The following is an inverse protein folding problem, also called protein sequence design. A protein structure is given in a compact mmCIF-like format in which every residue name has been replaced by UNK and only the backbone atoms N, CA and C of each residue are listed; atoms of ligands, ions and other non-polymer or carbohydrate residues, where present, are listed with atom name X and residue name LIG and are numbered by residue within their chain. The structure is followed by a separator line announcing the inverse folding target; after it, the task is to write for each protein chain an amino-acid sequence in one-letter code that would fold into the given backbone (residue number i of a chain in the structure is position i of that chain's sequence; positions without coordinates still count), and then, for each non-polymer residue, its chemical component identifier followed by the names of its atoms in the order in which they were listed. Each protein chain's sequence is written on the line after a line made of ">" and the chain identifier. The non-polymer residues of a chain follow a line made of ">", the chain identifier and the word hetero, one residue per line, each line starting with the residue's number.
data_IF_501501891639
#
_entry.id   IF_501501891639
#
_cell.length_a   1.000
_cell.length_b   1.000
_cell.length_c   1.000
_cell.angle_alpha   90.00
_cell.angle_beta   90.00
_cell.angle_gamma   90.00
#
_symmetry.space_group_name_H-M   'P 1'
#
loop_
_entity.id
_entity.type
_entity.pdbx_description
1 polymer ?
#
# COMPACT_ATOMS: atom_id res chain seq x y z
N UNK A 1 3.87 -21.56 21.54
CA UNK A 1 4.66 -20.12 22.72
C UNK A 1 5.20 -19.23 22.48
N UNK A 2 6.03 -19.24 21.50
CA UNK A 2 7.27 -18.23 20.71
C UNK A 2 6.79 -17.28 19.55
N UNK A 3 5.50 -18.13 19.11
CA UNK A 3 4.16 -17.08 18.27
C UNK A 3 3.43 -16.04 19.11
N UNK A 4 3.08 -16.81 20.19
CA UNK A 4 2.09 -15.89 21.33
C UNK A 4 2.54 -14.74 21.43
N UNK A 5 4.22 -14.82 21.63
CA UNK A 5 4.96 -13.18 22.63
C UNK A 5 5.43 -12.88 21.13
N UNK A 6 5.35 -13.20 20.03
CA UNK A 6 5.43 -12.02 18.37
C UNK A 6 4.02 -11.07 18.56
N UNK A 7 3.26 -11.60 18.27
CA UNK A 7 2.05 -11.39 17.87
C UNK A 7 0.74 -10.81 18.95
N UNK A 8 1.31 -11.05 20.32
CA UNK A 8 0.60 -10.78 21.17
C UNK A 8 0.50 -9.38 21.25
N UNK A 9 1.54 -8.36 21.50
CA UNK A 9 1.27 -7.23 21.22
C UNK A 9 0.66 -6.46 19.97
N UNK A 10 0.91 -6.82 18.95
CA UNK A 10 0.25 -6.48 17.80
C UNK A 10 -1.51 -6.75 17.65
N UNK A 11 -1.55 -7.98 18.53
CA UNK A 11 -3.26 -8.76 18.45
C UNK A 11 -4.06 -7.35 19.67
N UNK A 12 -3.09 -7.10 20.47
CA UNK A 12 -3.79 -5.84 21.72
C UNK A 12 -3.72 -4.99 21.17
N UNK A 13 -3.10 -4.27 20.35
CA UNK A 13 -2.96 -3.11 19.73
C UNK A 13 -4.24 -2.98 18.08
N UNK A 14 -4.39 -4.45 17.76
CA UNK A 14 -5.50 -4.51 16.69
C UNK A 14 -6.97 -4.23 17.29
N UNK A 15 -7.05 -5.23 18.56
CA UNK A 15 -8.19 -4.90 19.39
C UNK A 15 -8.20 -3.69 19.85
N UNK A 16 -7.98 -2.98 20.02
CA UNK A 16 -7.46 -1.09 20.66
C UNK A 16 -7.97 -0.68 18.97
N UNK A 17 -7.25 -1.29 18.29
CA UNK A 17 -7.37 0.07 16.83
C UNK A 17 -9.06 -0.36 16.87
N UNK A 18 -9.47 -1.51 16.65
CA UNK A 18 -10.87 -2.00 16.03
C UNK A 18 -11.99 -1.81 17.10
N UNK A 19 -11.55 -1.10 18.53
CA UNK A 19 -12.28 -0.95 19.38
C UNK A 19 -12.43 0.94 19.24
N UNK A 20 -11.61 1.51 18.71
CA UNK A 20 -11.37 2.75 18.55
C UNK A 20 -12.27 3.01 17.15
N UNK A 21 -12.04 2.53 15.99
CA UNK A 21 -12.75 1.95 14.71
C UNK A 21 -14.40 2.28 14.91
N UNK A 22 -14.72 1.13 15.65
CA UNK A 22 -16.09 0.80 16.04
C UNK A 22 -16.36 1.99 16.75
N UNK A 23 -16.10 2.79 17.85
CA UNK A 23 -16.37 4.17 18.52
C UNK A 23 -16.65 5.09 17.14
N UNK A 24 -15.84 5.02 16.02
CA UNK A 24 -15.68 6.10 15.39
C UNK A 24 -16.97 5.98 14.10
N UNK A 25 -17.24 5.05 13.41
CA UNK A 25 -18.12 5.24 12.65
C UNK A 25 -18.58 3.85 12.95
N UNK A 26 -18.60 3.33 13.42
CA UNK A 26 -18.98 1.63 13.87
C UNK A 26 -19.16 0.42 12.58
N UNK A 27 -20.01 -0.01 12.52
CA UNK A 27 -19.90 -1.25 11.05
C UNK A 27 -19.61 -1.14 10.27
N UNK A 28 -19.37 0.37 9.73
CA UNK A 28 -18.72 0.36 8.18
C UNK A 28 -17.18 0.83 8.87
N UNK A 29 -17.21 1.65 9.03
CA UNK A 29 -15.15 1.67 9.88
C UNK A 29 -14.61 0.50 9.97
N UNK A 30 -15.22 0.29 11.09
CA UNK A 30 -14.55 -1.23 11.37
C UNK A 30 -14.30 -2.43 10.15
N UNK A 31 -15.12 -2.42 9.51
CA UNK A 31 -15.34 -3.39 7.72
C UNK A 31 -14.03 -2.94 6.76
N UNK A 32 -14.10 -1.42 7.03
CA UNK A 32 -12.95 -0.74 6.05
C UNK A 32 -11.71 -0.76 6.55
N UNK A 33 -11.55 -0.33 7.94
CA UNK A 33 -10.07 -0.77 8.75
C UNK A 33 -9.38 -2.21 8.66
N UNK A 34 -10.83 -3.59 8.79
CA UNK A 34 -9.98 -4.25 8.30
C UNK A 34 -9.65 -5.14 6.71
N UNK A 35 -10.16 -4.44 6.25
CA UNK A 35 -9.86 -4.34 4.57
C UNK A 35 -8.71 -3.53 4.56
N UNK A 36 -8.42 -2.40 5.23
CA UNK A 36 -6.76 -1.70 4.78
C UNK A 36 -6.10 -2.55 5.87
N UNK A 37 -6.56 -3.06 6.86
CA UNK A 37 -5.22 -4.21 7.72
C UNK A 37 -4.55 -5.06 6.93
N UNK A 38 -5.90 -5.96 6.29
CA UNK A 38 -5.74 -7.00 5.09
C UNK A 38 -5.05 -6.61 3.75
N UNK A 39 -5.62 -5.81 3.13
CA UNK A 39 -4.57 -5.17 2.27
C UNK A 39 -3.28 -4.81 2.49
N UNK A 40 -2.50 -4.15 3.79
CA UNK A 40 -1.85 -3.72 4.00
C UNK A 40 -0.96 -5.18 4.37
N UNK A 41 -1.22 -5.85 4.90
CA UNK A 41 -0.73 -7.29 5.15
C UNK A 41 0.10 -8.41 3.80
N UNK A 42 -1.24 -7.68 2.76
CA UNK A 42 -0.77 -8.72 1.63
C UNK A 42 0.00 -8.22 0.81
N UNK A 43 0.09 -7.06 0.57
CA UNK A 43 1.03 -6.08 -0.65
C UNK A 43 2.00 -6.13 0.41
N UNK A 44 2.78 -5.82 1.78
CA UNK A 44 3.82 -6.13 2.21
C UNK A 44 4.27 -7.23 2.56
N UNK A 45 3.52 -8.39 2.36
CA UNK A 45 4.07 -9.42 2.15
C UNK A 45 5.57 -10.04 1.45
N UNK A 46 5.64 -9.90 0.38
CA UNK A 46 7.12 -9.60 -0.42
C UNK A 46 7.67 -8.88 -0.04
N UNK A 47 7.50 -7.46 0.30
CA UNK A 47 8.31 -6.50 1.03
C UNK A 47 8.88 -7.31 2.70
N UNK A 48 8.07 -8.24 3.54
CA UNK A 48 7.91 -8.22 4.47
C UNK A 48 9.70 -9.61 4.05
N UNK A 49 9.46 -10.16 3.17
CA UNK A 49 10.24 -11.18 2.72
C UNK A 49 11.42 -10.47 2.56
N UNK A 50 11.70 -9.80 1.19
CA UNK A 50 13.20 -9.00 1.43
C UNK A 50 13.39 -8.53 2.46
N UNK A 51 12.77 -7.60 3.22
CA UNK A 51 12.85 -7.31 4.87
C UNK A 51 14.09 -8.11 5.62
N UNK A 52 13.24 -9.36 5.82
CA UNK A 52 13.44 -10.69 6.35
C UNK A 52 15.21 -11.32 5.99
N UNK A 53 15.02 -11.23 4.56
CA UNK A 53 16.34 -11.98 3.85
C UNK A 53 17.63 -10.59 4.01
N UNK A 54 17.76 -9.36 4.22
CA UNK A 54 18.06 -8.84 4.42
C UNK A 54 18.70 -8.67 6.26
N UNK A 55 17.75 -8.24 7.05
CA UNK A 55 17.97 -8.22 8.20
C UNK A 55 18.82 -9.10 9.34
N UNK A 56 19.17 -10.89 7.95
CA UNK A 56 19.52 -11.47 8.43
C UNK A 56 21.24 -11.14 8.03
N UNK A 57 21.69 -10.36 7.22
CA UNK A 57 23.27 -10.32 6.87
C UNK A 57 23.65 -9.13 8.08
N UNK A 58 22.24 -8.92 8.68
CA UNK A 58 22.86 -7.45 9.58
C UNK A 58 23.36 -7.84 10.95
N UNK A 59 24.15 -7.19 11.54
CA UNK A 59 24.45 -7.35 13.38
C UNK A 59 23.00 -7.39 13.97
N UNK A 60 23.31 -7.82 15.22
CA UNK A 60 21.91 -8.07 16.36
C UNK A 60 21.92 -6.36 16.65
N UNK A 61 22.89 -5.50 16.56
CA UNK A 61 22.54 -3.86 16.84
C UNK A 61 21.75 -3.70 15.55
N UNK A 62 21.73 -3.29 14.21
CA UNK A 62 21.25 -2.73 13.28
C UNK A 62 19.82 -3.79 12.97
N UNK A 63 20.01 -4.71 13.71
CA UNK A 63 18.53 -5.89 13.48
C UNK A 63 17.77 -5.04 14.29
N UNK A 64 18.16 -5.17 15.49
CA UNK A 64 16.97 -4.42 16.69
C UNK A 64 16.79 -3.15 15.94
N UNK A 65 17.84 -2.13 15.60
CA UNK A 65 17.36 -0.88 15.33
C UNK A 65 16.84 -0.64 14.27
N UNK A 66 16.53 -1.57 13.16
CA UNK A 66 15.13 -1.58 11.94
C UNK A 66 14.23 -2.02 12.96
N UNK A 67 14.00 -2.85 13.89
CA UNK A 67 12.70 -3.43 14.12
C UNK A 67 12.84 -2.77 15.49
N UNK A 68 13.06 -1.48 15.39
CA UNK A 68 12.58 -0.96 17.19
C UNK A 68 11.87 0.77 16.14
N UNK A 69 13.64 1.60 15.69
CA UNK A 69 13.44 3.22 15.21
C UNK A 69 13.09 2.71 13.53
N UNK A 70 13.88 1.82 13.07
CA UNK A 70 12.47 1.49 11.26
C UNK A 70 11.38 1.53 10.94
N UNK A 71 10.94 0.74 11.90
CA UNK A 71 9.73 0.21 11.79
C UNK A 71 8.54 1.86 12.57
N UNK A 72 9.21 3.06 13.75
CA UNK A 72 9.11 3.55 13.36
C UNK A 72 8.60 4.57 12.28
N UNK A 73 10.11 4.87 11.83
CA UNK A 73 9.62 5.85 10.83
C UNK A 73 8.75 5.27 9.89
N UNK A 74 9.13 3.76 9.37
CA UNK A 74 8.07 3.64 8.11
C UNK A 74 6.69 3.93 8.64
N UNK A 75 6.18 3.59 9.46
CA UNK A 75 4.63 3.78 10.64
C UNK A 75 4.13 5.20 10.29
N UNK A 76 5.07 6.24 11.51
CA UNK A 76 5.08 7.37 11.37
C UNK A 76 5.13 8.23 9.86
N UNK A 77 6.63 8.83 9.49
CA UNK A 77 6.30 8.98 8.54
C UNK A 77 5.84 9.04 7.39
N UNK A 78 5.81 7.33 6.86
CA UNK A 78 5.24 7.01 5.90
C UNK A 78 3.32 6.32 5.58
N UNK A 79 3.29 6.56 7.30
CA UNK A 79 1.59 6.29 7.15
C UNK A 79 0.92 6.63 7.63
N UNK A 80 1.48 7.59 8.33
CA UNK A 80 0.31 8.63 9.38
C UNK A 80 0.88 10.51 8.37
N UNK A 81 2.54 10.81 8.83
CA UNK A 81 2.90 11.71 8.20
C UNK A 81 2.84 11.80 6.40
N UNK A 82 2.67 10.70 5.74
CA UNK A 82 2.60 11.19 4.49
C UNK A 82 1.17 11.57 3.57
N UNK A 83 0.24 10.53 4.38
CA UNK A 83 -0.89 11.03 4.11
C UNK A 83 -1.46 12.00 3.73
N UNK A 84 -0.55 12.80 5.06
CA UNK A 84 -1.40 14.35 5.71
C UNK A 84 -0.45 15.27 4.80
N UNK A 85 0.43 15.00 4.25
CA UNK A 85 1.43 15.73 3.19
C UNK A 85 0.59 15.79 2.14
N UNK A 86 0.20 14.69 1.62
CA UNK A 86 -0.31 14.79 0.01
C UNK A 86 -1.87 15.86 0.43
N UNK A 87 -2.66 15.55 1.45
CA UNK A 87 -3.67 16.73 1.74
C UNK A 87 -3.50 17.67 1.68
N UNK A 88 -1.82 18.29 2.20
CA UNK A 88 -1.66 19.37 2.09
C UNK A 88 -1.10 20.11 1.15
N UNK A 89 -0.67 18.84 0.22
CA UNK A 89 0.16 19.60 -0.92
C UNK A 89 -1.21 19.65 -2.19
N UNK A 90 -2.08 19.25 -2.40
CA UNK A 90 -3.37 18.89 -3.18
C UNK A 90 -4.61 19.77 -2.40
N UNK A 91 -4.56 20.19 -1.56
CA UNK A 91 -6.06 20.43 -0.91
C UNK A 91 -5.36 22.12 -0.06
N UNK A 92 -4.09 22.31 0.11
CA UNK A 92 -3.35 23.60 0.54
C UNK A 92 -3.46 23.75 2.05
N UNK A 93 -3.93 22.53 2.77
CA UNK A 93 -4.59 23.05 3.97
C UNK A 93 -2.89 22.39 5.19
N UNK A 94 -2.67 23.41 6.01
CA UNK A 94 -1.62 23.08 6.74
C UNK A 94 -1.69 22.09 7.32
N UNK A 95 -0.80 21.04 7.79
CA UNK A 95 -0.80 19.52 8.37
C UNK A 95 -1.74 19.80 9.75
N UNK A 96 -1.23 20.67 10.00
CA UNK A 96 -1.64 20.65 11.67
C UNK A 96 -2.94 20.68 11.41
N UNK A 97 -3.64 21.86 10.42
CA UNK A 97 -5.12 22.00 10.64
C UNK A 97 -5.63 21.20 10.20
N UNK A 98 -5.44 20.49 9.25
CA UNK A 98 -6.20 18.81 8.75
C UNK A 98 -6.27 18.13 9.82
N UNK A 99 -4.84 17.95 10.72
CA UNK A 99 -5.27 16.68 11.50
C UNK A 99 -6.24 17.20 12.79
N UNK A 100 -6.16 18.59 12.72
CA UNK A 100 -7.41 19.65 13.73
C UNK A 100 -8.59 19.16 13.46
N UNK A 101 -8.36 18.95 12.11
CA UNK A 101 -10.33 19.52 11.50
C UNK A 101 -10.39 17.91 11.02
N UNK A 102 -9.61 16.55 10.94
CA UNK A 102 -9.80 15.27 11.40
C UNK A 102 -9.95 14.87 13.00
N UNK A 103 -9.61 15.75 13.55
CA UNK A 103 -9.98 15.15 15.48
C UNK A 103 -11.41 15.28 15.54
N UNK A 104 -11.65 16.74 14.62
CA UNK A 104 -12.57 17.53 15.85
C UNK A 104 -13.83 17.46 14.40
N UNK A 105 -14.38 16.66 13.98
CA UNK A 105 -15.38 16.41 12.98
C UNK A 105 -16.54 16.94 13.68
N UNK A 106 -17.19 18.01 12.58
CA UNK A 106 -18.63 18.36 13.25
C UNK A 106 -20.09 17.12 13.33
N UNK A 107 -21.02 17.68 14.45
CA UNK A 107 -21.92 16.77 14.58
C UNK A 107 -22.78 16.38 13.41
N UNK A 108 -23.04 15.11 13.57
CA UNK A 108 -23.94 14.33 12.64
C UNK A 108 -22.87 14.68 11.01
N UNK A 109 -21.87 14.07 10.58
CA UNK A 109 -21.29 14.54 9.89
C UNK A 109 -21.68 15.85 8.66
N UNK A 110 -21.71 17.10 9.48
CA UNK A 110 -21.73 18.08 8.41
C UNK A 110 -21.07 18.58 7.53
N UNK A 111 -20.96 19.06 6.27
CA UNK A 111 -19.71 19.93 5.48
C UNK A 111 -19.55 20.72 6.48
N UNK A 112 -20.00 21.26 6.78
CA UNK A 112 -19.34 22.68 7.71
C UNK A 112 -19.88 22.73 8.87
N UNK A 113 -18.90 23.67 10.08
CA UNK A 113 -19.06 24.24 11.29
C UNK A 113 -20.15 25.47 11.27
N UNK A 114 -20.51 25.07 12.16
CA UNK A 114 -21.77 26.16 12.74
C UNK A 114 -21.42 27.70 12.19
N UNK A 115 -19.75 27.68 12.37
CA UNK A 115 -19.18 29.05 11.96
C UNK A 115 -19.02 29.33 10.23
N UNK A 116 -19.80 28.78 9.32
CA UNK A 116 -19.27 28.03 8.26
C UNK A 116 -18.23 27.96 7.71
N UNK A 117 -17.53 27.90 8.38
CA UNK A 117 -16.04 27.19 7.91
C UNK A 117 -15.92 25.33 7.25
N UNK A 118 -15.51 25.08 6.26
CA UNK A 118 -15.68 23.56 5.90
C UNK A 118 -14.80 22.82 7.20
N UNK A 119 -15.87 21.34 6.76
CA UNK A 119 -15.08 20.56 6.86
C UNK A 119 -13.82 19.60 6.24
N UNK A 120 -13.46 19.04 7.55
CA UNK A 120 -11.96 18.15 6.53
C UNK A 120 -12.70 16.95 5.49
N UNK A 121 -14.06 16.86 5.72
CA UNK A 121 -14.94 15.77 4.81
C UNK A 121 -14.99 16.59 3.56
N UNK A 122 -15.11 18.24 3.40
CA UNK A 122 -15.61 18.84 2.61
C UNK A 122 -14.14 19.34 1.48
N UNK A 123 -13.26 19.58 2.43
CA UNK A 123 -12.03 19.66 1.58
C UNK A 123 -11.48 18.34 1.07
N UNK A 124 -11.98 17.15 1.67
CA UNK A 124 -11.17 16.27 0.63
C UNK A 124 -12.22 16.33 -0.38
N UNK A 125 -13.20 16.12 -0.37
CA UNK A 125 -14.30 15.64 -1.87
C UNK A 125 -14.14 16.90 -2.28
N UNK A 126 -13.45 17.66 -2.34
CA UNK A 126 -13.06 19.34 -3.34
C UNK A 126 -11.66 18.64 -4.00
N UNK A 127 -11.09 18.10 -2.82
CA UNK A 127 -9.73 17.68 -3.44
C UNK A 127 -9.72 16.35 -4.24
N UNK A 128 -10.51 15.43 -4.40
CA UNK A 128 -11.18 14.30 -4.74
C UNK A 128 -10.35 13.66 -6.23
N UNK A 129 -10.98 14.49 -6.82
CA UNK A 129 -10.17 14.40 -8.51
C UNK A 129 -8.74 14.20 -8.30
N UNK A 130 -8.10 15.70 -7.92
CA UNK A 130 -6.68 15.56 -7.70
C UNK A 130 -6.02 14.34 -6.85
N UNK A 131 -6.56 13.84 -5.80
CA UNK A 131 -6.17 12.63 -4.97
C UNK A 131 -6.41 11.85 -5.75
N UNK A 132 -7.44 10.93 -6.27
CA UNK A 132 -8.00 10.14 -7.60
C UNK A 132 -7.08 10.14 -8.92
N UNK A 133 -6.64 11.39 -9.23
CA UNK A 133 -6.05 11.11 -10.55
C UNK A 133 -4.72 10.66 -10.31
N UNK A 134 -3.62 11.91 -9.49
CA UNK A 134 -2.20 11.49 -8.08
C UNK A 134 -2.50 9.82 -7.96
N UNK A 135 -2.85 9.24 -7.35
CA UNK A 135 -3.30 7.96 -7.21
C UNK A 135 -3.60 6.85 -8.08
N UNK A 136 -4.94 6.94 -8.54
CA UNK A 136 -5.07 6.37 -9.87
C UNK A 136 -3.63 5.87 -10.66
N UNK A 137 -3.00 7.37 -11.43
CA UNK A 137 -2.06 7.00 -12.04
C UNK A 137 -1.14 6.19 -11.65
N UNK A 138 -0.92 6.36 -10.31
CA UNK A 138 0.64 5.68 -9.43
C UNK A 138 0.22 4.03 -8.80
N UNK A 139 -1.14 3.74 -9.19
CA UNK A 139 -1.52 2.33 -8.61
C UNK A 139 -1.29 1.83 -10.13
N UNK A 140 -1.76 2.43 -11.08
CA UNK A 140 -2.03 1.58 -12.55
C UNK A 140 -0.53 1.66 -12.78
N UNK A 141 0.23 2.59 -12.77
CA UNK A 141 1.86 2.43 -12.86
C UNK A 141 2.10 1.06 -12.25
N UNK A 142 2.09 1.15 -10.85
CA UNK A 142 2.07 -0.58 -10.10
C UNK A 142 1.67 -1.80 -10.66
N UNK A 143 0.54 -1.38 -11.07
CA UNK A 143 0.08 -2.91 -11.87
C UNK A 143 0.14 -3.09 -13.15
N UNK A 144 0.45 -1.94 -13.79
CA UNK A 144 1.08 -2.46 -15.20
C UNK A 144 2.51 -2.86 -15.46
N UNK A 145 3.32 -2.20 -14.28
CA UNK A 145 4.76 -2.96 -14.53
C UNK A 145 4.61 -4.43 -13.58
N UNK A 146 3.93 -4.75 -13.02
CA UNK A 146 3.44 -6.13 -12.81
C UNK A 146 2.87 -7.04 -13.24
N UNK A 147 1.83 -6.14 -14.45
CA UNK A 147 1.12 -7.41 -15.46
C UNK A 147 2.22 -7.84 -16.94
N UNK A 148 3.18 -6.88 -17.04
CA UNK A 148 4.19 -6.87 -18.26
C UNK A 148 5.15 -7.27 -17.93
N UNK A 149 5.61 -7.31 -16.26
CA UNK A 149 7.02 -7.95 -16.19
C UNK A 149 6.57 -9.56 -16.70
N UNK A 150 7.83 -10.31 -17.04
CA UNK A 150 7.41 -11.86 -17.34
C UNK A 150 7.55 -12.88 -15.51
N UNK A 151 6.87 -12.89 -15.53
CA UNK A 151 7.11 -13.28 -14.53
C UNK A 151 6.61 -15.65 -14.32
N UNK A 152 7.55 -16.23 -13.22
CA UNK A 152 7.83 -18.08 -13.32
C UNK A 152 6.20 -18.45 -13.13
N UNK A 153 5.52 -17.32 -12.18
CA UNK A 153 3.99 -17.63 -11.74
C UNK A 153 3.14 -16.57 -12.09
N UNK A 154 2.24 -17.32 -13.15
CA UNK A 154 1.30 -16.45 -13.69
C UNK A 154 0.10 -17.04 -12.73
N UNK A 155 -0.79 -16.02 -12.18
CA UNK A 155 -2.25 -16.51 -11.74
C UNK A 155 -3.37 -16.59 -12.92
N UNK A 156 -3.59 -15.47 -13.63
CA UNK A 156 -4.42 -15.58 -14.37
C UNK A 156 -4.03 -16.10 -15.98
N UNK A 157 -3.34 -17.05 -16.29
CA UNK A 157 -2.08 -16.95 -17.10
C UNK A 157 -3.24 -16.38 -18.75
N UNK A 158 -4.40 -16.68 -18.66
CA UNK A 158 -4.77 -15.87 -20.13
C UNK A 158 -4.50 -14.72 -20.31
N UNK A 159 -4.47 -14.04 -19.14
CA UNK A 159 -4.61 -12.59 -18.90
C UNK A 159 -3.26 -11.89 -19.28
N UNK A 160 -2.15 -12.51 -18.39
CA UNK A 160 -0.84 -12.23 -17.83
C UNK A 160 0.18 -12.73 -19.44
N UNK A 161 -0.18 -13.65 -20.06
CA UNK A 161 0.93 -14.29 -21.49
C UNK A 161 0.70 -13.13 -22.30
N UNK A 162 -0.11 -12.71 -22.66
CA UNK A 162 -0.43 -11.46 -23.49
C UNK A 162 0.30 -10.11 -23.66
N UNK A 163 -0.15 -9.61 -22.07
CA UNK A 163 0.53 -8.62 -21.54
C UNK A 163 2.03 -8.93 -21.45
N UNK A 164 3.18 -10.34 -20.80
CA UNK A 164 4.31 -10.56 -20.65
C UNK A 164 5.28 -10.55 -22.19
N UNK A 165 4.39 -10.80 -23.10
CA UNK A 165 5.24 -10.69 -24.46
C UNK A 165 4.85 -9.26 -24.85
N UNK A 166 4.22 -8.67 -24.96
CA UNK A 166 4.01 -7.33 -25.13
C UNK A 166 5.32 -6.28 -24.37
N UNK A 167 5.43 -6.55 -23.17
CA UNK A 167 6.12 -5.79 -21.94
C UNK A 167 8.13 -6.03 -22.80
N UNK A 168 8.19 -6.88 -23.44
CA UNK A 168 9.74 -7.28 -24.16
C UNK A 168 9.95 -5.10 -24.56
N UNK A 169 9.20 -5.06 -25.06
CA UNK A 169 9.39 -3.77 -26.13
C UNK A 169 9.42 -2.19 -25.21
N UNK A 170 9.64 -2.39 -23.88
CA UNK A 170 10.50 -1.41 -22.84
C UNK A 170 9.11 -0.15 -22.61
N UNK A 171 8.83 0.20 -21.60
CA UNK A 171 8.15 1.48 -21.67
C UNK A 171 6.31 1.44 -21.90
N UNK A 172 5.62 0.19 -22.36
CA UNK A 172 4.74 0.01 -22.30
C UNK A 172 3.90 0.78 -21.31
N UNK A 173 4.44 -0.17 -19.93
CA UNK A 173 3.11 0.92 -19.17
C UNK A 173 3.15 1.96 -18.93
N UNK A 174 4.26 2.45 -18.75
CA UNK A 174 4.22 4.02 -19.07
C UNK A 174 3.67 5.08 -19.97
N UNK A 175 3.22 4.19 -21.72
CA UNK A 175 3.17 4.73 -22.33
C UNK A 175 1.29 4.74 -22.38
N UNK A 176 0.92 3.30 -21.65
CA UNK A 176 -0.71 3.06 -20.86
C UNK A 176 -1.16 3.79 -20.11
N UNK A 177 -0.14 4.20 -19.44
CA UNK A 177 -0.32 4.82 -18.52
C UNK A 177 -0.46 6.93 -18.40
N UNK A 178 0.25 6.77 -19.48
CA UNK A 178 -0.08 8.22 -19.87
C UNK A 178 -1.58 8.31 -20.94
N UNK A 179 -1.49 7.40 -21.69
CA UNK A 179 -3.20 7.62 -22.68
C UNK A 179 -4.08 7.34 -21.66
N UNK A 180 -4.29 6.48 -20.40
CA UNK A 180 -4.87 6.31 -19.41
C UNK A 180 -5.66 7.64 -19.04
N UNK A 181 -4.35 8.49 -18.58
CA UNK A 181 -4.21 10.31 -17.97
C UNK A 181 -4.77 10.83 -18.59
N UNK A 182 -4.45 11.09 -20.24
CA UNK A 182 -5.12 11.30 -21.10
C UNK A 182 -6.66 11.31 -21.41
N UNK A 183 -6.94 10.43 -21.13
CA UNK A 183 -8.52 10.22 -21.79
C UNK A 183 -9.03 10.71 -19.88
N UNK A 184 -8.56 10.38 -19.19
CA UNK A 184 -9.65 10.79 -17.98
C UNK A 184 -9.57 12.00 -17.87
N UNK A 185 -8.49 12.78 -18.05
CA UNK A 185 -8.22 14.18 -17.80
C UNK A 185 -8.95 14.70 -18.80
N UNK A 186 -9.56 14.63 -19.86
CA UNK A 186 -10.01 14.93 -21.66
C UNK A 186 -11.41 14.28 -21.42
N UNK A 187 -11.95 13.33 -20.83
CA UNK A 187 -13.60 12.84 -20.61
C UNK A 187 -13.89 12.78 -19.50
N UNK A 188 -13.39 13.01 -18.44
CA UNK A 188 -14.08 12.45 -17.05
C UNK A 188 -14.05 13.87 -16.09
N UNK A 189 -13.44 15.04 -16.42
CA UNK A 189 -13.56 16.16 -16.24
C UNK A 189 -14.48 17.47 -16.65
N UNK A 190 -15.33 17.69 -15.91
CA UNK A 190 -16.27 18.99 -16.45
C UNK A 190 -15.84 20.27 -17.03
N UNK A 191 -14.61 20.69 -16.67
CA UNK A 191 -14.06 22.00 -17.06
C UNK A 191 -12.68 21.80 -17.14
N UNK A 192 -11.79 23.46 -18.13
CA UNK A 192 -10.67 22.80 -18.62
C UNK A 192 -9.56 22.80 -17.54
N UNK A 193 -10.11 23.94 -16.44
CA UNK A 193 -9.16 23.76 -15.37
C UNK A 193 -8.93 22.67 -14.24
N UNK A 194 -10.10 21.88 -14.01
CA UNK A 194 -10.41 20.63 -13.70
C UNK A 194 -9.70 19.65 -14.15
N UNK A 195 -9.65 19.49 -15.26
CA UNK A 195 -8.50 18.99 -16.99
C UNK A 195 -7.06 19.06 -16.09
N UNK A 196 -6.90 20.36 -16.21
CA UNK A 196 -5.45 20.67 -16.27
C UNK A 196 -5.15 19.94 -15.00
N UNK A 197 -6.11 20.30 -13.86
CA UNK A 197 -5.51 19.97 -12.39
C UNK A 197 -5.50 18.36 -12.44
N UNK A 198 -6.31 17.54 -12.74
CA UNK A 198 -5.93 16.14 -12.81
C UNK A 198 -5.05 15.70 -13.52
N UNK A 199 -4.64 16.25 -14.86
CA UNK A 199 -3.49 15.58 -15.79
C UNK A 199 -2.23 16.23 -14.93
N UNK A 200 -2.13 17.20 -14.17
CA UNK A 200 -1.16 17.31 -13.54
C UNK A 200 -0.86 16.82 -12.38
N UNK A 201 -1.69 16.53 -10.93
CA UNK A 201 -2.08 15.49 -10.60
C UNK A 201 -1.68 14.07 -10.81
N UNK A 202 -2.04 13.53 -11.90
CA UNK A 202 -1.75 12.30 -12.21
C UNK A 202 -0.05 12.02 -12.83
N UNK A 203 0.31 13.17 -13.52
CA UNK A 203 1.67 13.60 -13.94
C UNK A 203 2.72 13.10 -13.01
N UNK A 204 2.30 14.39 -11.99
CA UNK A 204 2.81 14.24 -10.35
C UNK A 204 3.09 12.41 -9.95
N UNK A 205 1.44 11.79 -9.88
CA UNK A 205 1.47 10.47 -9.77
C UNK A 205 2.50 9.50 -10.39
N UNK A 206 2.29 9.72 -11.94
CA UNK A 206 3.99 8.80 -12.78
C UNK A 206 4.96 9.18 -12.26
N UNK A 207 5.48 10.21 -11.72
CA UNK A 207 6.64 10.72 -11.26
C UNK A 207 6.88 10.46 -9.96
N UNK A 208 6.29 10.52 -9.37
CA UNK A 208 6.71 10.23 -8.26
C UNK A 208 7.17 8.41 -8.09
N UNK A 209 5.83 7.83 -8.87
CA UNK A 209 6.24 5.89 -9.12
C UNK A 209 7.74 5.62 -9.61
N UNK A 210 7.99 6.54 -10.73
CA UNK A 210 9.51 6.36 -11.47
C UNK A 210 10.25 6.80 -10.37
N UNK A 211 10.47 7.90 -9.65
CA UNK A 211 11.44 8.14 -8.71
C UNK A 211 11.50 7.50 -7.73
N UNK A 212 10.54 6.61 -6.70
CA UNK A 212 10.24 5.66 -5.60
C UNK A 212 11.02 4.48 -6.23
N UNK A 213 10.67 4.32 -7.56
CA UNK A 213 10.72 2.54 -8.34
C UNK A 213 12.77 2.80 -8.40
N UNK A 214 12.92 4.05 -9.00
CA UNK A 214 14.09 4.35 -9.18
C UNK A 214 15.15 4.40 -8.47
N UNK A 215 14.99 4.93 -6.92
CA UNK A 215 15.24 5.50 -5.69
C UNK A 215 15.45 3.57 -5.30
N UNK A 216 14.41 2.56 -5.36
CA UNK A 216 14.79 1.34 -4.91
C UNK A 216 15.94 0.58 -5.53
N UNK A 217 15.73 1.09 -7.08
CA UNK A 217 16.90 0.51 -7.69
C UNK A 217 18.39 0.71 -7.58
N UNK A 218 18.37 2.08 -7.58
CA UNK A 218 19.09 2.29 -7.17
C UNK A 218 20.42 2.47 -6.13
N UNK A 219 19.71 2.61 -5.02
CA UNK A 219 20.07 1.94 -3.56
C UNK A 219 20.36 0.69 -3.27
N UNK A 220 20.02 -0.31 -4.51
CA UNK A 220 20.05 -2.02 -4.47
C UNK A 220 22.14 -2.19 -4.51
N UNK A 221 21.86 -2.69 -3.00
CA UNK A 221 23.48 -3.02 -2.85
C UNK A 221 23.76 -4.09 -4.26
N UNK A 222 25.33 -3.42 -5.09
CA UNK A 222 25.37 -4.42 -6.10
C UNK A 222 25.90 -5.49 -5.47
N UNK A 223 26.54 -5.89 -4.32
CA UNK A 223 27.29 -6.73 -3.30
C UNK A 223 26.52 -7.85 -2.95
N UNK A 224 25.39 -8.19 -2.90
CA UNK A 224 24.54 -8.74 -1.88
C UNK A 224 25.25 -10.03 -1.06
N UNK A 225 26.31 -10.35 -2.56
CA UNK A 225 26.91 -11.69 -2.28
C UNK A 225 28.12 -11.64 -1.72
N UNK A 226 28.96 -10.18 -1.58
CA UNK A 226 30.14 -10.35 -1.00
C UNK A 226 29.90 -10.28 0.26
N UNK A 227 28.89 -10.02 1.17
CA UNK A 227 28.44 -9.76 2.45
C UNK A 227 28.84 -10.99 2.96
N UNK A 228 28.57 -12.39 2.07
CA UNK A 228 28.56 -13.39 2.51
C UNK A 228 29.53 -14.22 3.50
N UNK A 229 30.61 -13.15 3.57
CA UNK A 229 31.83 -13.53 4.72
C UNK A 229 31.81 -13.05 5.86
N UNK A 230 30.82 -12.25 6.54
CA UNK A 230 30.73 -11.23 7.74
C UNK A 230 29.43 -10.86 7.84
N UNK A 231 28.86 -10.75 9.23
CA UNK A 231 27.55 -10.08 9.69
C UNK A 231 27.95 -8.77 8.95
N UNK A 232 27.04 -7.95 8.60
CA UNK A 232 27.21 -6.26 8.02
C UNK A 232 27.43 -5.38 9.62
N UNK A 233 28.51 -4.82 10.14
CA UNK A 233 29.00 -4.06 11.12
C UNK A 233 29.14 -2.27 10.65
N UNK A 234 28.79 -1.65 11.64
CA UNK A 234 29.75 0.17 11.30
C UNK A 234 28.73 0.49 10.27
N UNK A 235 29.82 1.01 9.05
CA UNK A 235 29.54 1.63 8.08
C UNK A 235 28.43 0.51 7.05
N UNK A 236 29.07 -0.47 6.78
CA UNK A 236 27.62 -1.47 6.16
C UNK A 236 26.91 -1.92 6.51
N UNK A 237 26.42 -2.12 8.27
CA UNK A 237 25.16 -2.33 8.83
C UNK A 237 24.01 -0.54 8.60
N UNK A 238 24.84 0.41 8.62
CA UNK A 238 24.08 1.84 8.53
C UNK A 238 23.44 1.62 7.03
N UNK A 239 24.15 1.21 6.19
CA UNK A 239 23.74 0.99 4.45
C UNK A 239 22.85 0.63 4.30
N UNK A 240 23.09 -0.72 5.05
CA UNK A 240 21.80 -1.64 4.75
C UNK A 240 20.75 -1.07 5.38
N UNK A 241 20.92 -0.74 6.62
CA UNK A 241 19.30 -0.13 7.44
C UNK A 241 18.47 1.18 6.43
N UNK A 242 19.60 2.27 5.93
CA UNK A 242 19.22 3.13 5.14
C UNK A 242 18.81 2.91 3.69
N UNK A 243 19.15 1.40 3.03
CA UNK A 243 18.19 0.85 2.32
C UNK A 243 17.20 0.12 2.31
N UNK A 244 16.89 -0.59 3.45
CA UNK A 244 15.84 -0.72 4.12
C UNK A 244 14.54 0.03 4.45
N UNK A 245 14.69 0.84 5.13
CA UNK A 245 13.92 2.63 5.38
C UNK A 245 13.94 2.98 3.86
N UNK A 246 14.67 2.97 2.73
CA UNK A 246 13.84 3.29 1.28
C UNK A 246 13.12 2.56 0.74
N UNK A 247 13.59 0.77 0.87
CA UNK A 247 12.46 -0.26 0.09
C UNK A 247 11.15 0.08 1.11
N UNK A 248 11.00 0.19 2.55
CA UNK A 248 9.64 0.27 3.01
C UNK A 248 9.21 1.38 3.07
N UNK A 249 9.88 2.45 2.93
CA UNK A 249 9.07 3.49 2.36
C UNK A 249 8.38 3.39 0.73
N UNK A 250 9.21 2.74 -0.16
CA UNK A 250 8.89 3.02 -1.50
C UNK A 250 7.70 2.40 -1.34
N UNK A 251 7.95 0.87 -0.70
CA UNK A 251 6.30 -0.08 -0.65
C UNK A 251 5.55 0.26 0.45
N UNK A 252 5.32 0.99 0.79
CA UNK A 252 4.35 1.88 1.93
C UNK A 252 3.76 2.64 0.86
N UNK A 253 4.15 3.45 0.21
CA UNK A 253 3.52 4.35 -0.64
C UNK A 253 2.50 3.64 -1.00
N UNK A 254 2.82 2.25 -1.67
CA UNK A 254 1.76 1.62 -2.28
C UNK A 254 0.43 1.06 -1.77
N UNK A 255 0.37 0.69 0.07
CA UNK A 255 -0.47 0.70 0.83
C UNK A 255 -1.54 2.29 0.75
N UNK A 256 -0.70 3.31 1.08
CA UNK A 256 -0.83 4.46 1.80
C UNK A 256 -2.14 4.86 0.16
N UNK A 257 -1.52 4.84 -1.18
CA UNK A 257 -2.08 5.26 -2.49
C UNK A 257 -3.05 4.26 -2.65
N UNK A 258 -3.29 2.77 -2.10
CA UNK A 258 -4.25 1.64 -1.77
C UNK A 258 -5.44 2.51 -0.95
N UNK A 259 -4.87 2.65 -0.04
CA UNK A 259 -5.91 3.50 0.92
C UNK A 259 -6.83 4.62 0.80
N UNK A 260 -6.49 5.31 0.07
CA UNK A 260 -7.13 6.77 -0.73
C UNK A 260 -8.23 6.17 -2.03
N UNK A 261 -7.54 4.99 -2.08
CA UNK A 261 -8.60 4.35 -3.38
C UNK A 261 -10.10 3.63 -2.49
N UNK A 262 -9.57 3.45 -1.51
CA UNK A 262 -11.01 2.66 -0.48
C UNK A 262 -11.91 4.02 0.04
N UNK A 263 -10.81 4.71 1.36
CA UNK A 263 -11.70 5.67 1.46
C UNK A 263 -10.93 7.33 1.79
N UNK A 264 -11.42 8.02 2.42
CA UNK A 264 -11.33 9.34 2.16
C UNK A 264 -10.84 9.31 4.11
N UNK A 265 -10.93 8.61 4.63
CA UNK A 265 -11.03 9.22 6.14
C UNK A 265 -9.69 8.85 6.80
N UNK A 266 -9.23 10.00 7.32
CA UNK A 266 -7.57 9.32 7.79
C UNK A 266 -7.46 9.00 8.73
N UNK A 267 -8.38 8.81 9.76
CA UNK A 267 -8.56 8.47 11.25
C UNK A 267 -8.49 6.40 10.98
N UNK A 268 -9.25 6.26 9.50
CA UNK A 268 -9.67 4.95 9.29
C UNK A 268 -8.56 4.02 9.07
N UNK A 269 -7.51 5.42 7.75
CA UNK A 269 -6.47 4.70 7.26
C UNK A 269 -5.46 4.52 8.01
N UNK A 270 -5.35 6.12 9.22
CA UNK A 270 -4.14 5.81 9.90
C UNK A 270 -4.12 4.41 11.21
N UNK A 271 -5.75 4.08 11.47
CA UNK A 271 -6.15 2.88 11.98
C UNK A 271 -5.63 1.47 11.31
N UNK A 272 -5.79 1.60 10.19
CA UNK A 272 -6.29 0.44 9.86
C UNK A 272 -4.66 -0.30 8.82
N UNK A 273 -3.94 0.73 8.12
CA UNK A 273 -2.77 0.83 7.16
C UNK A 273 -1.36 1.23 8.30
N UNK A 274 -1.85 2.42 8.99
CA UNK A 274 -1.06 2.46 10.10
C UNK A 274 -0.75 1.41 10.75
N UNK A 275 -1.62 1.37 11.93
CA UNK A 275 -1.37 0.71 13.47
C UNK A 275 -1.83 -0.16 13.20
N UNK A 276 -2.74 -1.04 12.83
CA UNK A 276 -2.86 -2.77 12.67
C UNK A 276 -2.17 -3.01 11.45
N UNK A 277 -1.99 -2.73 10.06
CA UNK A 277 -0.98 -3.26 9.39
C UNK A 277 0.12 -3.03 9.81
N UNK A 278 0.87 -2.34 9.87
CA UNK A 278 2.24 -1.92 10.14
C UNK A 278 2.71 -3.20 10.99
N UNK A 279 1.66 -3.25 12.58
CA UNK A 279 2.10 -4.42 13.51
C UNK A 279 2.35 -5.67 12.90
N UNK A 280 1.34 -5.72 12.10
CA UNK A 280 1.37 -7.15 11.28
C UNK A 280 2.04 -7.71 10.09
N UNK A 281 2.50 -6.59 9.70
CA UNK A 281 3.81 -6.84 8.32
C UNK A 281 5.42 -6.68 9.65
N UNK A 282 5.23 -5.97 10.18
CA UNK A 282 6.05 -6.12 11.88
C UNK A 282 6.59 -7.41 12.20
N UNK A 283 5.24 -7.77 12.64
CA UNK A 283 5.17 -9.02 13.15
C UNK A 283 5.60 -10.59 12.55
N UNK A 284 5.15 -10.27 10.98
CA UNK A 284 5.57 -11.18 9.69
C UNK A 284 7.20 -11.55 9.21
N UNK A 285 7.50 -10.61 9.44
CA UNK A 285 8.68 -9.74 9.31
C UNK A 285 9.70 -10.87 10.49
N UNK A 286 9.36 -10.29 11.62
CA UNK A 286 9.96 -10.70 12.78
C UNK A 286 10.07 -12.55 12.82
N UNK A 287 8.83 -12.69 11.72
CA UNK A 287 8.69 -14.41 12.18
C UNK A 287 9.22 -15.10 10.98
N UNK A 288 8.98 -14.59 9.92
CA UNK A 288 10.23 -15.08 8.55
C UNK A 288 11.49 -15.10 8.84
N UNK A 289 12.36 -13.89 9.63
CA UNK A 289 13.01 -13.81 9.71
C UNK A 289 14.11 -14.87 10.94
N UNK A 290 12.84 -15.80 11.49
CA UNK A 290 13.15 -16.79 12.74
C UNK A 290 12.66 -18.35 11.94
N UNK A 291 12.06 -18.45 11.22
CA UNK A 291 11.57 -19.83 10.82
C UNK A 291 12.05 -20.10 9.18
N UNK A 292 12.63 -19.29 8.46
CA UNK A 292 12.87 -19.97 7.03
C UNK A 292 11.48 -20.46 5.97
N UNK A 293 10.49 -19.22 6.53
CA UNK A 293 9.25 -20.00 6.21
C UNK A 293 8.58 -19.15 4.98
N UNK A 294 9.60 -18.90 3.93
CA UNK A 294 9.30 -17.85 2.77
C UNK A 294 8.53 -18.62 1.49
N UNK A 295 8.21 -19.96 1.52
CA UNK A 295 7.79 -20.35 0.48
C UNK A 295 6.09 -20.62 0.71
N UNK A 296 5.50 -20.53 1.28
CA UNK A 296 4.54 -20.78 1.67
C UNK A 296 3.06 -19.83 0.87
N UNK A 297 3.22 -18.93 0.80
CA UNK A 297 2.25 -17.89 -0.03
C UNK A 297 1.99 -17.41 -0.95
N UNK A 298 2.63 -18.77 -2.06
CA UNK A 298 2.89 -17.57 -3.79
C UNK A 298 2.18 -16.93 -4.38
N UNK A 299 0.62 -16.91 -3.97
CA UNK A 299 -0.14 -16.38 -4.60
C UNK A 299 -0.93 -15.34 -4.12
N UNK A 300 0.01 -14.51 -2.63
CA UNK A 300 -0.96 -13.87 -2.46
C UNK A 300 -0.31 -12.41 -3.06
N UNK A 301 0.69 -12.29 -3.37
CA UNK A 301 1.23 -11.24 -4.35
C UNK A 301 0.72 -10.99 -5.40
N UNK A 302 0.13 -11.91 -5.86
CA UNK A 302 -1.06 -11.76 -7.26
C UNK A 302 -2.31 -11.43 -6.59
N UNK A 303 -2.74 -11.58 -5.64
CA UNK A 303 -4.06 -10.92 -5.55
C UNK A 303 -3.85 -9.73 -5.32
N UNK A 304 -2.97 -9.70 -4.37
CA UNK A 304 -2.53 -8.00 -3.94
C UNK A 304 -2.57 -7.17 -5.24
N UNK A 305 -1.81 -7.37 -6.06
CA UNK A 305 -1.55 -6.77 -7.29
C UNK A 305 -2.76 -6.41 -8.25
N UNK A 306 -3.80 -7.89 -8.23
CA UNK A 306 -4.67 -7.53 -8.74
C UNK A 306 -5.96 -6.61 -8.68
N UNK A 307 -5.82 -6.70 -6.88
CA UNK A 307 -6.69 -5.94 -6.40
C UNK A 307 -6.07 -3.93 -6.66
N UNK A 308 -5.22 -4.13 -6.39
CA UNK A 308 -4.59 -2.63 -6.75
C UNK A 308 -4.72 -2.24 -7.88
N UNK A 309 -4.69 -3.45 -9.52
CA UNK A 309 -5.09 -2.56 -10.60
C UNK A 309 -6.26 -2.52 -10.89
N UNK A 310 -7.63 -2.98 -9.88
CA UNK A 310 -9.22 -2.59 -10.24
C UNK A 310 -9.24 -1.29 -9.16
N UNK A 311 -8.09 -0.93 -7.87
CA UNK A 311 -8.29 0.07 -7.08
C UNK A 311 -7.65 1.25 -8.11
N UNK A 312 -7.16 1.16 -8.69
CA UNK A 312 -6.61 1.70 -9.45
C UNK A 312 -7.39 2.76 -10.73
N UNK A 313 -8.60 1.46 -11.55
CA UNK A 313 -9.06 2.05 -12.34
C UNK A 313 -10.25 2.84 -12.17
N UNK A 314 -10.71 2.04 -10.34
CA UNK A 314 -12.11 2.86 -9.51
C UNK A 314 -11.89 4.10 -9.25
N UNK A 315 -10.58 4.66 -8.66
CA UNK A 315 -10.00 5.47 -8.40
C UNK A 315 -9.79 6.71 -9.45
N UNK A 316 -9.26 5.92 -11.13
CA UNK A 316 -9.30 7.06 -12.17
C UNK A 316 -10.77 7.31 -12.35
N UNK A 317 -11.49 6.53 -12.38
CA UNK A 317 -12.97 6.83 -12.79
C UNK A 317 -13.80 7.58 -11.93
N UNK A 318 -13.83 7.62 -10.14
CA UNK A 318 -13.62 8.26 -9.57
C UNK A 318 -13.68 9.97 -9.55
N UNK A 319 -12.92 10.21 -10.73
CA UNK A 319 -12.43 11.65 -10.93
C UNK A 319 -13.67 12.00 -11.43
N UNK A 320 -14.97 11.47 -12.31
CA UNK A 320 -16.00 12.38 -12.28
C UNK A 320 -16.95 12.01 -10.99
N UNK A 321 -17.65 12.49 -10.65
CA UNK A 321 -18.54 12.23 -9.65
C UNK A 321 -19.80 11.58 -9.85
N UNK A 322 -20.55 10.91 -11.42
CA UNK A 322 -20.90 9.85 -11.99
C UNK A 322 -20.52 8.68 -11.15
N UNK A 323 -19.28 8.30 -11.63
CA UNK A 323 -18.84 6.83 -11.43
C UNK A 323 -17.79 6.67 -10.28
N UNK A 324 -18.44 7.74 -9.04
CA UNK A 324 -18.24 7.22 -7.57
C UNK A 324 -18.85 5.99 -7.18
N UNK A 325 -17.77 4.65 -6.62
CA UNK A 325 -18.05 3.68 -5.82
C UNK A 325 -18.01 3.71 -4.65
N UNK A 326 -19.25 3.69 -3.76
CA UNK A 326 -19.14 3.55 -2.73
C UNK A 326 -18.20 2.49 -1.64
N UNK A 327 -17.52 3.54 -0.61
CA UNK A 327 -16.03 2.87 -0.42
C UNK A 327 -16.27 1.16 -0.01
N UNK A 328 -17.70 0.88 0.36
CA UNK A 328 -18.02 -0.95 1.07
C UNK A 328 -17.78 -1.60 -0.48
N UNK A 329 -17.85 -1.08 -1.33
CA UNK A 329 -17.74 -2.26 -2.52
C UNK A 329 -16.23 -2.21 -2.98
N UNK A 330 -15.96 -0.65 -3.11
CA UNK A 330 -14.32 -0.97 -3.37
C UNK A 330 -13.45 -1.71 -2.47
N UNK A 331 -13.84 -1.19 -1.24
CA UNK A 331 -13.16 -2.23 0.11
C UNK A 331 -13.85 -3.62 0.00
N UNK A 332 -14.44 -4.37 -0.83
CA UNK A 332 -14.98 -5.44 -1.29
C UNK A 332 -13.79 -6.15 -2.46
N UNK A 333 -13.50 -5.29 -3.18
CA UNK A 333 -12.50 -5.76 -4.34
C UNK A 333 -11.22 -6.31 -3.33
N UNK A 334 -10.73 -5.84 -3.07
CA UNK A 334 -9.52 -6.58 -1.95
C UNK A 334 -10.06 -7.62 -0.96
N UNK A 335 -10.99 -7.63 -0.36
CA UNK A 335 -11.18 -8.89 0.06
C UNK A 335 -11.33 -10.27 -0.73
N UNK A 336 -12.12 -10.04 -2.14
CA UNK A 336 -11.99 -10.65 -3.34
C UNK A 336 -11.02 -11.17 -3.13
N UNK A 337 -10.40 -10.33 -3.69
CA UNK A 337 -8.73 -10.61 -4.35
C UNK A 337 -7.94 -11.70 -3.23
N UNK A 338 -7.54 -10.82 -2.48
CA UNK A 338 -6.50 -11.42 -1.49
C UNK A 338 -7.49 -12.83 -1.04
N UNK A 339 -8.57 -12.69 -0.77
CA UNK A 339 -9.47 -13.82 -0.05
C UNK A 339 -9.38 -15.11 -1.49
N UNK A 340 -9.31 -14.98 -2.20
CA UNK A 340 -9.39 -15.25 -3.87
C UNK A 340 -7.91 -16.08 -3.87
N UNK A 341 -7.04 -15.41 -3.73
CA UNK A 341 -5.40 -15.63 -3.57
C UNK A 341 -5.32 -16.75 -2.32
N UNK A 342 -5.55 -16.09 -1.07
CA UNK A 342 -5.02 -17.16 0.31
C UNK A 342 -6.04 -18.62 -0.05
N UNK A 343 -6.71 -18.28 -0.47
CA UNK A 343 -7.74 -19.84 -0.26
C UNK A 343 -7.41 -21.02 -1.90
N UNK A 344 -6.61 -20.07 -2.92
CA UNK A 344 -5.77 -21.07 -4.15
C UNK A 344 -4.02 -21.12 -3.64
N UNK A 345 -3.52 -20.46 -2.32
CA UNK A 345 -2.32 -21.14 -1.61
C UNK A 345 -2.58 -21.80 -1.27
N UNK A 346 -3.71 -22.37 0.05
CA UNK A 346 -4.11 -23.22 0.90
C UNK A 346 -4.22 -24.42 0.16
N UNK A 347 -4.95 -24.35 -1.12
CA UNK A 347 -5.69 -25.26 -1.77
C UNK A 347 -3.90 -25.89 -2.23
N UNK A 348 -3.25 -25.20 -2.89
CA UNK A 348 -1.53 -26.04 -3.19
C UNK A 348 -1.14 -25.99 -2.28
N UNK A 349 -1.14 -26.13 -1.34
CA UNK A 349 -0.15 -26.40 -0.01
C UNK A 349 -0.80 -27.75 0.54
N UNK A 350 -2.23 -27.76 0.07
CA UNK A 350 -2.99 -28.76 0.49
C UNK A 350 -2.45 -30.46 -0.32
N UNK A 351 -2.29 -29.92 -1.44
CA UNK A 351 -2.38 -30.77 -2.70
C UNK A 351 -1.24 -31.32 -2.66
N UNK A 352 0.53 -30.28 -2.96
CA UNK A 352 1.39 -30.81 -2.59
C UNK A 352 2.15 -31.40 -1.59
N UNK A 353 1.49 -30.88 0.05
CA UNK A 353 1.22 -31.64 0.74
C UNK A 353 0.97 -33.60 0.97
N UNK A 354 -0.42 -33.40 0.10
CA UNK A 354 -0.66 -34.85 -0.07
C UNK A 354 0.05 -35.54 -1.17
N UNK A 355 0.60 -34.89 -1.94
CA UNK A 355 1.60 -35.49 -2.88
C UNK A 355 2.82 -36.13 -2.24
N UNK A 356 3.50 -35.08 -0.98
CA UNK A 356 4.82 -35.66 -0.44
C UNK A 356 4.34 -36.68 0.46
N UNK A 357 2.75 -37.16 0.88
CA UNK A 357 2.68 -38.49 1.76
C UNK A 357 2.91 -39.41 0.43
N UNK A 358 4.21 -40.52 0.94
CA UNK A 358 3.91 -41.90 0.11
C UNK A 358 3.13 -42.55 1.08
N UNK A 359 2.06 -43.17 0.17
CA UNK A 359 1.46 -43.88 0.01
C UNK A 359 1.44 -45.21 1.10
#
# INVERSE_FOLDING_TARGET
>A
MAALRIFGISLLVSVAALAVGYAHGGLKDLFLLLVLATLEVSLSFDNAIINAAILKQMSRFWRQMFLTVGILIAVFGMRLIFPLLIVWATAGLDPVRAMELALNPPPHGALEFPDGSPSYEKLIVAAHPQIAAFGGTFLLMLFLDFIVYDRDIKWLKWIEAPFARIGRLGQVSVAVAVVALVLVGTRLTHSTDEGQTVLTAGLLGLVTYLVVNGLSRAFRPQDLEAVSAGTAVGKAGFTLFLYLEVLDAAFSFDGVTGAFAITSDPIVIALGLGLVGSMFVRSITIFLVKQDALDRYVYLEHGAHWAIGVLAVIMLLSVNPRYEVPEAITASVGVVFIGAALSWSVLRNRRNAKAASPA
#
